data_IF_438221138574
#
_entry.id   IF_438221138574
#
_cell.length_a   1.000
_cell.length_b   1.000
_cell.length_c   1.000
_cell.angle_alpha   90.00
_cell.angle_beta   90.00
_cell.angle_gamma   90.00
#
_symmetry.space_group_name_H-M   'P 1'
#
loop_
_entity.id
_entity.type
_entity.pdbx_description
1 polymer ?
#
# COMPACT_ATOMS: atom_id res chain seq x y z
N UNK A 1 19.94 -11.00 26.10
CA UNK A 1 18.72 -11.12 26.56
C UNK A 1 17.68 -10.30 26.01
N UNK A 2 16.84 -10.54 25.44
CA UNK A 2 15.72 -9.13 24.84
C UNK A 2 14.67 -9.22 25.90
N UNK A 3 14.74 -7.64 26.36
CA UNK A 3 14.03 -7.07 27.68
C UNK A 3 12.50 -7.22 26.85
N UNK A 4 11.37 -7.16 27.53
CA UNK A 4 10.40 -6.89 27.15
C UNK A 4 10.26 -5.26 26.98
N UNK A 5 10.74 -4.53 27.19
CA UNK A 5 10.66 -3.36 26.55
C UNK A 5 11.48 -3.17 25.06
N UNK A 6 12.50 -3.88 24.87
CA UNK A 6 13.56 -3.74 23.55
C UNK A 6 11.84 -4.33 22.81
N UNK A 7 11.32 -5.53 23.09
CA UNK A 7 10.65 -6.15 22.13
C UNK A 7 9.01 -4.81 21.68
N UNK A 8 8.87 -3.76 23.09
CA UNK A 8 7.85 -2.90 22.72
C UNK A 8 8.39 -1.87 22.16
N UNK A 9 9.45 -1.54 22.16
CA UNK A 9 10.53 -0.40 21.25
C UNK A 9 10.45 -0.77 19.39
N UNK A 10 10.63 -2.40 19.30
CA UNK A 10 10.82 -2.75 18.50
C UNK A 10 9.40 -2.69 17.09
N UNK A 11 8.30 -3.17 18.22
CA UNK A 11 6.78 -2.92 17.98
C UNK A 11 6.25 -1.49 17.27
N UNK A 12 6.65 -0.19 18.38
CA UNK A 12 6.36 0.92 17.89
C UNK A 12 7.10 1.11 16.70
N UNK A 13 8.55 0.90 16.04
CA UNK A 13 9.46 1.08 14.95
C UNK A 13 8.34 0.73 13.67
N UNK A 14 7.94 -0.92 14.16
CA UNK A 14 7.06 -1.26 13.01
C UNK A 14 6.01 -1.15 12.65
N UNK A 15 5.29 -0.18 13.64
CA UNK A 15 3.96 0.42 12.91
C UNK A 15 3.84 1.59 12.48
N UNK A 16 5.23 2.37 12.84
CA UNK A 16 5.58 3.68 12.14
C UNK A 16 6.11 3.34 10.74
N UNK A 17 6.84 2.32 10.39
CA UNK A 17 6.98 1.76 9.09
C UNK A 17 6.30 1.52 8.47
N UNK A 18 4.93 0.53 8.64
CA UNK A 18 3.57 0.35 8.02
C UNK A 18 2.40 1.40 8.01
N UNK A 19 2.42 2.68 8.77
CA UNK A 19 1.75 4.06 8.57
C UNK A 19 2.72 4.04 7.26
N UNK A 20 3.88 4.30 7.28
CA UNK A 20 4.68 4.89 5.85
C UNK A 20 4.67 4.35 4.72
N UNK A 21 4.55 2.76 4.65
CA UNK A 21 4.33 1.70 3.63
C UNK A 21 2.92 2.38 3.60
N UNK A 22 1.92 1.94 4.03
CA UNK A 22 0.60 2.51 3.50
C UNK A 22 0.36 3.61 3.07
N UNK A 23 0.86 4.56 3.40
CA UNK A 23 0.79 6.22 2.87
C UNK A 23 1.16 6.11 1.47
N UNK A 24 2.74 5.42 1.61
CA UNK A 24 3.24 5.36 0.03
C UNK A 24 2.54 4.43 -0.61
N UNK A 25 2.15 3.31 -0.19
CA UNK A 25 1.29 2.41 -1.36
C UNK A 25 0.13 2.91 -1.17
N UNK A 26 -0.87 3.78 -1.02
CA UNK A 26 -1.66 5.10 -1.45
C UNK A 26 -1.69 5.96 -2.55
N UNK A 27 0.05 6.12 -2.28
CA UNK A 27 0.41 7.64 -3.26
C UNK A 27 0.42 6.99 -4.52
N UNK A 28 0.91 5.87 -4.27
CA UNK A 28 1.47 4.98 -5.72
C UNK A 28 0.21 4.68 -6.05
N UNK A 29 -0.86 4.15 -5.62
CA UNK A 29 -2.60 3.56 -6.32
C UNK A 29 -2.79 4.72 -6.97
N UNK A 30 -3.00 5.90 -6.21
CA UNK A 30 -3.43 7.41 -7.01
C UNK A 30 -2.78 7.70 -8.09
N UNK A 31 -1.35 7.65 -8.06
CA UNK A 31 -1.00 8.03 -9.73
C UNK A 31 -0.90 6.90 -10.19
N UNK A 32 -0.99 5.52 -10.31
CA UNK A 32 -1.70 4.59 -11.30
C UNK A 32 -2.79 4.68 -11.55
N UNK A 33 -3.81 5.23 -10.57
CA UNK A 33 -5.12 5.84 -11.40
C UNK A 33 -4.85 6.69 -12.46
N UNK A 34 -4.11 7.78 -12.41
CA UNK A 34 -4.21 9.07 -12.78
C UNK A 34 -3.35 8.77 -14.06
N UNK A 35 -1.95 8.18 -14.07
CA UNK A 35 -1.95 7.40 -15.34
C UNK A 35 -2.93 6.77 -16.07
N UNK A 36 -3.44 5.75 -16.09
CA UNK A 36 -4.09 4.86 -16.66
C UNK A 36 -5.39 5.90 -16.84
N UNK A 37 -6.38 6.79 -16.37
CA UNK A 37 -7.08 7.61 -17.10
C UNK A 37 -6.77 8.90 -17.54
N UNK A 38 -5.19 9.45 -17.97
CA UNK A 38 -4.70 9.73 -18.73
C UNK A 38 -4.54 9.05 -20.30
N UNK A 39 -3.90 8.00 -20.08
CA UNK A 39 -4.00 6.53 -20.87
C UNK A 39 -4.89 6.66 -21.82
N UNK A 40 -5.91 6.79 -21.05
CA UNK A 40 -7.13 6.00 -21.39
C UNK A 40 -8.03 7.37 -21.98
N UNK A 41 -7.72 8.37 -22.27
CA UNK A 41 -7.96 9.69 -22.61
C UNK A 41 -7.62 9.75 -23.81
N UNK A 42 -5.93 9.50 -23.52
CA UNK A 42 -5.28 9.60 -24.88
C UNK A 42 -5.82 8.48 -25.88
N UNK A 43 -5.90 7.52 -25.22
CA UNK A 43 -6.52 6.53 -26.44
C UNK A 43 -7.84 6.61 -27.04
N UNK A 44 -8.89 7.46 -26.98
CA UNK A 44 -10.07 7.97 -27.85
C UNK A 44 -9.74 8.56 -29.02
N UNK A 45 -8.48 8.99 -29.05
CA UNK A 45 -8.14 10.08 -29.98
C UNK A 45 -7.16 8.82 -31.13
N UNK A 46 -6.77 7.52 -30.46
CA UNK A 46 -6.19 6.42 -31.36
C UNK A 46 -6.73 5.03 -31.35
N UNK A 47 -6.39 4.45 -32.51
CA UNK A 47 -7.40 3.38 -32.86
C UNK A 47 -6.94 1.92 -31.92
N UNK A 48 -5.40 2.01 -31.15
CA UNK A 48 -5.04 1.20 -30.26
C UNK A 48 -5.50 2.04 -29.00
N UNK A 49 -5.47 0.44 -28.24
CA UNK A 49 -5.34 0.59 -26.86
C UNK A 49 -4.27 0.96 -25.96
N UNK A 50 -4.11 2.16 -25.15
CA UNK A 50 -2.72 2.72 -24.67
C UNK A 50 -2.28 2.06 -23.44
N UNK A 51 -3.43 1.65 -22.69
CA UNK A 51 -3.58 1.64 -21.39
C UNK A 51 -2.78 -0.06 -21.10
N UNK A 52 -1.43 -0.51 -20.73
CA UNK A 52 -0.87 -1.47 -20.42
C UNK A 52 -1.68 -2.32 -19.78
N UNK A 53 -1.73 -3.44 -19.87
CA UNK A 53 -2.33 -4.56 -19.27
C UNK A 53 -2.28 -4.47 -17.94
N UNK A 54 -0.65 -4.62 -17.59
CA UNK A 54 -0.14 -4.48 -16.17
C UNK A 54 -0.74 -3.73 -15.42
N UNK A 55 -1.18 -2.00 -15.72
CA UNK A 55 -1.31 -1.14 -14.93
C UNK A 55 -2.88 -1.62 -14.45
N UNK A 56 -3.60 -2.01 -15.48
CA UNK A 56 -4.90 -3.03 -14.71
C UNK A 56 -4.35 -3.52 -13.77
N UNK A 57 -3.97 -4.68 -14.12
CA UNK A 57 -3.85 -5.82 -13.07
C UNK A 57 -2.85 -4.91 -11.30
N UNK A 58 -2.07 -3.99 -11.64
CA UNK A 58 -2.03 -3.64 -10.25
C UNK A 58 -2.63 -3.01 -9.90
N UNK A 59 -3.66 -1.74 -10.28
CA UNK A 59 -4.80 -1.42 -10.06
C UNK A 59 -5.85 -2.29 -9.77
N UNK A 60 -6.29 -3.40 -9.85
CA UNK A 60 -7.18 -4.17 -9.08
C UNK A 60 -6.17 -4.82 -7.81
N UNK A 61 -4.91 -4.69 -7.99
CA UNK A 61 -3.89 -5.47 -6.42
C UNK A 61 -3.96 -4.65 -5.63
N UNK A 62 -4.00 -3.26 -5.43
CA UNK A 62 -3.66 -2.64 -4.41
C UNK A 62 -4.33 -2.75 -3.09
N UNK A 63 -6.21 -3.17 -3.49
CA UNK A 63 -7.01 -2.26 -2.32
C UNK A 63 -6.22 -3.82 -1.43
N UNK A 64 -5.97 -4.90 -2.02
CA UNK A 64 -5.94 -6.40 -1.27
C UNK A 64 -4.17 -5.78 -0.68
N UNK A 65 -3.25 -5.02 -1.11
CA UNK A 65 -2.28 -4.80 -0.69
C UNK A 65 -2.39 -3.62 0.42
N UNK A 66 -3.51 -3.14 0.65
CA UNK A 66 -3.42 -1.99 1.20
C UNK A 66 -4.16 -2.51 2.28
N UNK A 67 -4.90 -3.33 2.15
CA UNK A 67 -5.91 -3.84 3.58
C UNK A 67 -4.89 -4.95 4.16
N UNK A 68 -3.63 -5.61 3.75
CA UNK A 68 -2.45 -6.32 4.32
C UNK A 68 -1.72 -5.71 5.31
N UNK A 69 -1.60 -4.42 4.49
CA UNK A 69 -0.44 -3.20 5.58
C UNK A 69 -1.47 -3.10 6.49
N UNK A 70 -2.66 -2.61 6.26
CA UNK A 70 -4.12 -2.15 7.48
C UNK A 70 -4.11 -3.11 8.50
N UNK A 71 -4.36 -4.45 8.28
CA UNK A 71 -4.60 -5.54 9.40
C UNK A 71 -3.03 -6.38 9.94
N UNK A 72 -1.83 -5.72 9.00
CA UNK A 72 -0.67 -6.07 9.62
C UNK A 72 -0.46 -4.72 11.02
N UNK A 73 -0.51 -3.94 10.17
CA UNK A 73 -0.91 -2.74 11.80
C UNK A 73 -1.43 -2.82 12.85
N UNK A 74 -2.53 -3.38 12.62
CA UNK A 74 -4.10 -3.58 13.69
C UNK A 74 -2.79 -4.66 14.62
N UNK A 75 -2.90 -5.41 14.12
CA UNK A 75 -2.01 -6.91 15.22
C UNK A 75 -0.49 -6.43 15.72
N UNK A 76 0.28 -5.56 14.95
CA UNK A 76 1.19 -5.39 15.97
C UNK A 76 0.94 -3.70 16.98
N UNK A 77 0.25 -3.44 16.58
CA UNK A 77 -0.54 -2.70 17.71
C UNK A 77 -1.07 -3.22 18.76
N UNK A 78 -1.61 -4.43 18.56
CA UNK A 78 -2.56 -5.25 19.47
C UNK A 78 -1.27 -5.85 20.16
N UNK A 79 -0.84 -6.61 19.63
CA UNK A 79 0.63 -6.77 20.47
C UNK A 79 1.32 -5.92 21.10
N UNK A 80 1.73 -4.77 20.55
CA UNK A 80 1.89 -3.63 21.76
C UNK A 80 1.35 -3.42 22.96
N UNK A 81 0.30 -3.50 22.77
CA UNK A 81 -0.85 -3.24 23.74
C UNK A 81 -1.06 -4.18 25.04
N UNK A 82 -0.59 -5.75 24.30
CA UNK A 82 -0.56 -6.60 25.25
C UNK A 82 0.96 -6.93 26.11
N UNK A 83 1.83 -6.09 25.78
CA UNK A 83 3.30 -6.09 26.32
C UNK A 83 3.34 -5.29 27.78
#
# INVERSE_FOLDING_TARGET
>A
MTSVAEVRLALEQVAEGLQDAYRLAREAQDLLVDAVDVLAEAGENHHEELVPPAFLRAREAFPDELELIVSSLELVQRLAAEL
#
